data_IF_648348513448
#
_entry.id   IF_648348513448
#
_cell.length_a   1.000
_cell.length_b   1.000
_cell.length_c   1.000
_cell.angle_alpha   90.00
_cell.angle_beta   90.00
_cell.angle_gamma   90.00
#
_symmetry.space_group_name_H-M   'P 1'
#
loop_
_entity.id
_entity.type
_entity.pdbx_description
1 polymer ?
#
# COMPACT_ATOMS: atom_id res chain seq x y z
N UNK A 1 -58.37 18.47 46.97
CA UNK A 1 -57.43 19.35 46.35
C UNK A 1 -56.11 18.08 46.31
N UNK A 2 -56.17 17.87 45.01
CA UNK A 2 -55.00 16.91 44.65
C UNK A 2 -53.75 17.46 43.92
N UNK A 3 -52.83 17.74 44.85
CA UNK A 3 -52.00 17.98 44.43
C UNK A 3 -51.17 16.75 43.40
N UNK A 4 -51.34 17.29 41.78
CA UNK A 4 -50.37 16.57 40.73
C UNK A 4 -48.67 16.58 41.19
N UNK A 5 -47.91 15.42 41.27
CA UNK A 5 -46.39 15.58 41.16
C UNK A 5 -46.69 15.23 39.76
N UNK A 6 -45.17 16.42 39.25
CA UNK A 6 -44.84 16.54 37.91
C UNK A 6 -43.74 15.25 38.17
N UNK A 7 -43.52 14.14 37.49
CA UNK A 7 -42.57 12.97 37.16
C UNK A 7 -41.30 13.91 35.98
N UNK A 8 -40.92 14.73 36.41
CA UNK A 8 -39.62 15.04 35.15
C UNK A 8 -38.48 13.93 34.76
N UNK A 9 -39.44 12.97 33.92
CA UNK A 9 -38.14 12.06 32.99
C UNK A 9 -37.04 12.76 32.30
N UNK A 10 -36.06 12.45 32.96
CA UNK A 10 -34.30 13.06 32.56
C UNK A 10 -34.36 11.81 31.67
N UNK A 11 -34.51 11.93 30.47
CA UNK A 11 -34.00 11.07 28.84
C UNK A 11 -32.08 11.86 29.08
N UNK A 12 -31.35 10.53 29.24
CA UNK A 12 -30.20 10.24 29.36
C UNK A 12 -29.72 10.27 28.36
N UNK A 13 -29.66 10.49 26.93
CA UNK A 13 -29.35 11.05 25.41
C UNK A 13 -27.79 10.11 25.93
N UNK A 14 -27.37 8.74 25.77
CA UNK A 14 -26.22 8.32 25.99
C UNK A 14 -25.52 8.73 24.06
N UNK A 15 -24.98 9.66 23.68
CA UNK A 15 -24.45 9.39 22.59
C UNK A 15 -23.47 8.32 22.64
N UNK A 16 -23.69 7.26 22.19
CA UNK A 16 -22.37 6.20 22.08
C UNK A 16 -21.51 6.82 20.98
N UNK A 17 -20.43 7.18 21.56
CA UNK A 17 -19.27 7.33 20.53
C UNK A 17 -18.69 6.22 19.28
N UNK A 18 -19.09 6.44 18.22
CA UNK A 18 -19.13 5.35 17.18
C UNK A 18 -17.43 5.50 16.51
N UNK A 19 -16.29 6.75 17.34
CA UNK A 19 -15.15 6.53 16.28
C UNK A 19 -14.19 5.34 16.60
N UNK A 20 -14.33 4.91 17.82
CA UNK A 20 -13.69 3.78 18.09
C UNK A 20 -13.27 2.19 17.20
N UNK A 21 -14.30 2.16 16.57
CA UNK A 21 -14.22 0.43 16.04
C UNK A 21 -13.32 0.91 14.83
N UNK A 22 -13.47 1.99 14.08
CA UNK A 22 -12.09 2.45 12.40
C UNK A 22 -10.81 2.51 12.98
N UNK A 23 -10.43 3.39 14.18
CA UNK A 23 -9.13 3.71 14.45
C UNK A 23 -8.74 1.85 15.26
N UNK A 24 -9.25 0.94 15.85
CA UNK A 24 -8.80 -0.62 16.07
C UNK A 24 -8.48 -1.20 14.89
N UNK A 25 -9.22 -0.61 13.54
CA UNK A 25 -9.24 -1.25 12.31
C UNK A 25 -7.92 -1.37 11.73
N UNK A 26 -7.32 0.50 11.70
CA UNK A 26 -5.79 0.69 11.35
C UNK A 26 -4.72 0.24 12.49
N UNK A 27 -5.00 0.21 13.41
CA UNK A 27 -3.98 -0.48 14.28
C UNK A 27 -3.68 -1.79 13.93
N UNK A 28 -4.34 -3.12 13.85
CA UNK A 28 -4.57 -3.72 13.35
C UNK A 28 -3.84 -3.99 12.13
N UNK A 29 -3.98 -3.61 11.15
CA UNK A 29 -3.32 -3.20 9.80
C UNK A 29 -1.98 -2.69 10.07
N UNK A 30 -1.67 -2.28 10.80
CA UNK A 30 -0.38 -1.33 11.29
C UNK A 30 0.17 -2.43 11.96
N UNK A 31 -0.19 -3.10 12.81
CA UNK A 31 0.42 -4.27 13.55
C UNK A 31 1.13 -5.64 12.02
N UNK A 32 -0.12 -5.88 11.43
CA UNK A 32 0.73 -6.55 10.53
C UNK A 32 1.48 -6.39 9.85
N UNK A 33 1.48 -4.97 9.01
CA UNK A 33 2.37 -4.65 8.46
C UNK A 33 4.01 -5.09 8.97
N UNK A 34 3.86 -4.35 10.52
CA UNK A 34 4.51 -3.91 11.11
C UNK A 34 5.66 -5.14 11.56
N UNK A 35 5.08 -6.55 11.29
CA UNK A 35 5.75 -8.07 11.34
C UNK A 35 6.29 -8.16 10.07
N UNK A 36 6.47 -7.40 9.07
CA UNK A 36 6.43 -7.68 7.57
C UNK A 36 8.20 -7.36 7.70
N UNK A 37 8.99 -8.12 6.97
CA UNK A 37 10.86 -7.77 6.94
C UNK A 37 10.70 -7.85 5.32
N UNK A 38 9.87 -9.09 4.54
CA UNK A 38 10.42 -9.36 3.48
C UNK A 38 8.74 -10.01 3.00
N UNK A 39 8.32 -9.88 1.72
CA UNK A 39 7.23 -9.96 0.90
C UNK A 39 7.72 -10.64 -0.29
N UNK A 40 7.22 -11.37 -0.90
CA UNK A 40 7.21 -11.91 -2.16
C UNK A 40 6.26 -12.12 -2.57
N UNK A 41 5.29 -11.99 -3.80
CA UNK A 41 4.04 -12.08 -4.27
C UNK A 41 3.98 -12.13 -5.67
N UNK A 42 2.99 -12.28 -6.56
CA UNK A 42 2.68 -12.05 -7.73
C UNK A 42 1.84 -11.03 -7.97
N UNK A 43 1.40 -9.79 -8.54
CA UNK A 43 0.96 -9.22 -9.36
C UNK A 43 0.16 -8.96 -10.23
N UNK A 44 -1.02 -8.32 -10.68
CA UNK A 44 -1.29 -7.43 -11.89
C UNK A 44 -1.66 -6.21 -11.81
N UNK A 45 -1.09 -5.16 -12.46
CA UNK A 45 -0.94 -4.44 -12.57
C UNK A 45 -1.52 -3.93 -14.22
N UNK A 46 -2.42 -2.95 -14.29
CA UNK A 46 -3.36 -2.15 -14.82
C UNK A 46 -2.79 -0.54 -15.12
N UNK A 47 -2.28 0.22 -16.45
CA UNK A 47 -1.81 1.67 -16.02
C UNK A 47 -2.04 1.72 -17.90
N UNK A 48 -3.12 2.94 -18.11
CA UNK A 48 -3.44 3.19 -19.09
C UNK A 48 -4.17 2.28 -20.11
N UNK A 49 -4.90 1.30 -19.24
CA UNK A 49 -5.70 0.23 -20.28
C UNK A 49 -4.40 -0.99 -20.51
N UNK A 50 -3.34 -0.80 -20.40
CA UNK A 50 -2.49 -2.11 -20.50
C UNK A 50 -2.60 -3.14 -19.41
N UNK A 51 -2.73 -3.96 -19.12
CA UNK A 51 -2.26 -5.17 -18.46
C UNK A 51 -0.99 -5.24 -18.45
N UNK A 52 -0.16 -5.55 -17.27
CA UNK A 52 1.28 -6.35 -16.67
C UNK A 52 0.96 -7.31 -15.64
N UNK A 53 1.50 -8.20 -16.02
CA UNK A 53 1.92 -8.79 -14.83
C UNK A 53 2.92 -9.37 -14.28
N UNK A 54 3.21 -10.40 -13.08
CA UNK A 54 4.92 -10.67 -12.90
C UNK A 54 4.88 -10.92 -11.05
N UNK A 55 5.77 -10.93 -11.03
CA UNK A 55 6.49 -11.43 -9.27
C UNK A 55 7.42 -10.10 -8.87
N UNK A 56 6.83 -10.02 -7.44
CA UNK A 56 7.84 -9.00 -7.11
C UNK A 56 8.14 -9.59 -5.65
N UNK A 57 9.67 -8.88 -5.32
CA UNK A 57 10.19 -9.30 -3.97
C UNK A 57 10.39 -8.06 -3.38
N UNK A 58 9.93 -8.01 -2.04
CA UNK A 58 10.39 -6.55 -1.24
C UNK A 58 10.55 -6.98 -0.05
N UNK A 59 11.85 -5.88 0.60
CA UNK A 59 12.99 -6.30 1.73
C UNK A 59 12.95 -4.69 2.36
N UNK A 60 12.37 -4.55 3.33
CA UNK A 60 12.15 -3.26 4.15
C UNK A 60 13.64 -3.69 4.49
N UNK A 61 13.98 -2.01 4.78
CA UNK A 61 13.28 -1.12 4.74
C UNK A 61 13.20 -0.30 3.08
N UNK A 62 14.33 -0.75 1.99
CA UNK A 62 15.36 0.17 1.44
C UNK A 62 14.86 -0.78 -0.02
N UNK A 63 14.24 -2.16 -0.36
CA UNK A 63 14.61 -2.35 -1.47
C UNK A 63 12.99 -3.43 -1.93
N UNK A 64 13.22 -3.16 -3.21
CA UNK A 64 12.02 -3.62 -4.23
C UNK A 64 12.48 -4.34 -5.86
N UNK A 65 12.44 -5.42 -5.95
CA UNK A 65 12.48 -5.69 -7.33
C UNK A 65 11.25 -6.51 -7.92
N UNK A 66 10.73 -5.77 -9.10
CA UNK A 66 9.46 -6.65 -9.33
C UNK A 66 10.04 -6.92 -10.87
N UNK A 67 9.59 -8.43 -11.19
CA UNK A 67 9.81 -9.13 -12.64
C UNK A 67 8.33 -8.57 -13.25
N UNK A 68 8.30 -8.75 -15.00
CA UNK A 68 7.41 -8.52 -15.42
C UNK A 68 7.49 -9.56 -16.50
N UNK A 69 6.64 -10.37 -16.29
CA UNK A 69 6.19 -10.91 -17.55
C UNK A 69 6.10 -10.51 -19.24
N UNK A 70 6.95 -9.69 -19.44
CA UNK A 70 6.56 -8.71 -20.70
C UNK A 70 7.44 -8.99 -21.89
N UNK A 71 7.57 -8.94 -23.32
CA UNK A 71 8.12 -9.11 -24.22
C UNK A 71 9.68 -8.44 -24.14
N UNK A 72 9.68 -7.47 -23.32
CA UNK A 72 10.94 -6.41 -23.03
C UNK A 72 11.58 -6.88 -21.90
N UNK A 73 11.17 -8.23 -20.91
CA UNK A 73 11.78 -8.62 -20.20
C UNK A 73 12.08 -6.94 -18.97
N UNK A 74 11.01 -6.38 -18.72
CA UNK A 74 11.04 -5.50 -17.88
C UNK A 74 11.19 -5.81 -16.34
N UNK A 75 12.02 -5.30 -15.72
CA UNK A 75 12.19 -5.12 -14.19
C UNK A 75 12.65 -3.34 -13.63
N UNK A 76 11.60 -3.54 -12.48
CA UNK A 76 11.58 -1.74 -11.47
C UNK A 76 12.57 -2.81 -10.55
N UNK A 77 13.29 -2.04 -9.98
CA UNK A 77 14.19 -2.31 -8.84
C UNK A 77 14.62 -0.64 -8.12
N UNK A 78 13.68 -0.82 -6.84
CA UNK A 78 14.44 0.01 -6.04
C UNK A 78 15.01 -0.54 -5.23
N UNK A 79 16.36 0.66 -5.41
CA UNK A 79 17.68 -0.14 -4.65
C UNK A 79 17.65 1.32 -3.73
N UNK A 80 17.88 1.61 -2.17
CA UNK A 80 18.26 2.37 -1.58
C UNK A 80 17.36 4.18 -2.06
N UNK A 81 18.03 4.50 -2.45
CA UNK A 81 17.87 5.86 -3.20
C UNK A 81 17.04 5.91 -4.96
N UNK A 82 17.51 4.63 -5.50
CA UNK A 82 17.09 4.85 -6.96
C UNK A 82 15.96 3.72 -7.29
N UNK A 83 15.33 4.58 -7.71
CA UNK A 83 14.14 3.78 -8.65
C UNK A 83 14.41 3.26 -10.15
N UNK A 84 14.58 2.01 -10.55
CA UNK A 84 15.55 1.63 -11.62
C UNK A 84 14.48 1.25 -12.49
N UNK A 85 14.10 1.02 -13.62
CA UNK A 85 13.31 0.65 -14.46
C UNK A 85 14.14 0.17 -15.83
N UNK A 86 14.80 -1.50 -15.75
CA UNK A 86 15.49 -2.25 -16.57
C UNK A 86 14.77 -2.65 -17.56
N UNK A 87 15.33 -2.51 -18.90
CA UNK A 87 14.78 -3.07 -20.42
C UNK A 87 15.46 -4.42 -20.86
N UNK A 88 15.63 -6.03 -19.94
CA UNK A 88 17.09 -6.49 -19.74
C UNK A 88 16.71 -6.75 -21.54
N UNK A 89 16.20 -7.28 -22.56
CA UNK A 89 16.01 -6.81 -24.08
C UNK A 89 16.56 -6.03 -24.93
N UNK A 90 16.99 -4.63 -24.54
CA UNK A 90 17.60 -3.89 -25.02
C UNK A 90 18.43 -3.63 -23.68
N UNK A 91 19.11 -3.90 -23.20
CA UNK A 91 19.98 -3.41 -21.95
C UNK A 91 20.01 -1.94 -21.92
N UNK A 92 18.48 -1.53 -21.82
CA UNK A 92 18.16 -0.19 -21.34
C UNK A 92 18.06 -0.14 -19.88
N UNK A 93 18.48 0.79 -19.27
CA UNK A 93 18.04 1.34 -18.26
C UNK A 93 17.82 2.75 -17.93
N UNK A 94 16.70 3.30 -16.85
CA UNK A 94 16.34 3.97 -17.03
C UNK A 94 16.42 4.36 -14.90
N UNK A 95 17.16 5.82 -14.40
CA UNK A 95 16.93 5.79 -13.59
C UNK A 95 16.12 7.28 -13.04
N UNK A 96 15.34 6.59 -11.74
CA UNK A 96 14.35 8.11 -11.26
C UNK A 96 14.74 8.44 -9.95
N UNK A 97 14.76 9.28 -9.19
CA UNK A 97 14.09 9.82 -8.20
C UNK A 97 13.75 8.79 -7.41
N UNK A 98 13.46 8.18 -6.65
CA UNK A 98 13.12 7.36 -5.52
C UNK A 98 11.93 7.75 -4.85
N UNK A 99 11.87 9.27 -4.05
CA UNK A 99 11.71 10.20 -3.23
C UNK A 99 10.17 10.91 -4.64
N UNK A 100 9.97 10.87 -5.63
CA UNK A 100 9.13 11.27 -6.03
C UNK A 100 7.74 10.10 -6.26
N UNK A 101 8.30 8.93 -5.61
CA UNK A 101 7.37 7.80 -5.90
C UNK A 101 6.44 7.81 -4.50
N UNK A 102 5.84 6.58 -4.57
CA UNK A 102 5.17 6.34 -3.14
C UNK A 102 5.97 4.99 -2.70
N UNK A 103 6.91 4.79 -3.45
CA UNK A 103 7.68 3.51 -2.98
C UNK A 103 8.40 3.27 -1.86
N UNK A 104 9.11 4.96 -1.65
CA UNK A 104 10.17 5.03 -0.48
C UNK A 104 8.94 4.94 0.92
N UNK A 105 7.85 5.45 0.98
CA UNK A 105 6.85 5.69 1.71
C UNK A 105 6.56 4.18 2.05
N UNK A 106 6.47 3.20 1.07
CA UNK A 106 5.69 1.95 1.23
C UNK A 106 7.14 1.03 1.79
N UNK A 107 8.29 0.84 1.22
CA UNK A 107 9.24 0.54 2.08
C UNK A 107 9.87 0.97 3.43
N UNK A 108 9.48 2.44 3.85
CA UNK A 108 9.87 2.86 5.12
C UNK A 108 8.65 2.40 5.76
N UNK A 109 8.83 1.51 7.08
CA UNK A 109 7.94 0.78 8.02
C UNK A 109 7.10 2.11 8.22
N UNK A 110 7.97 3.23 9.17
CA UNK A 110 7.18 4.45 10.15
C UNK A 110 6.59 5.03 8.75
N UNK A 111 7.26 5.87 8.14
CA UNK A 111 6.38 6.13 6.80
C UNK A 111 4.85 5.33 6.13
N UNK A 112 5.14 4.11 5.93
CA UNK A 112 3.94 3.67 5.60
C UNK A 112 2.78 3.68 6.81
N UNK A 113 3.37 3.20 8.14
CA UNK A 113 2.29 3.58 9.12
C UNK A 113 1.27 4.90 9.49
N UNK A 114 2.41 5.95 8.94
CA UNK A 114 1.99 7.51 8.90
C UNK A 114 0.92 7.37 7.94
N UNK A 115 1.01 7.05 7.12
CA UNK A 115 -0.05 6.83 5.35
C UNK A 115 -0.88 6.06 6.00
N UNK A 116 -1.07 5.11 6.93
CA UNK A 116 -2.25 4.38 6.83
C UNK A 116 -2.94 4.97 8.11
N UNK A 117 -2.02 6.04 9.36
CA UNK A 117 -2.97 6.81 10.39
C UNK A 117 -3.42 7.74 9.71
N UNK A 118 -2.91 8.54 9.09
CA UNK A 118 -3.27 9.59 8.35
C UNK A 118 -4.32 9.47 7.14
N UNK A 119 -4.35 8.34 6.76
CA UNK A 119 -5.19 8.52 5.38
C UNK A 119 -6.69 7.52 6.15
N UNK A 120 -7.81 8.33 5.33
CA UNK A 120 -9.42 7.98 5.37
C UNK A 120 -9.77 6.19 5.00
N UNK A 121 -9.72 5.81 6.03
CA UNK A 121 -10.44 4.68 6.29
C UNK A 121 -11.15 4.58 5.81
N UNK A 122 -12.00 3.69 4.57
CA UNK A 122 -13.49 3.16 4.39
C UNK A 122 -13.54 1.74 4.50
N UNK A 123 -14.69 0.92 4.76
CA UNK A 123 -14.83 -0.67 4.75
C UNK A 123 -15.73 -0.85 3.31
N UNK A 124 -15.61 -1.60 2.45
CA UNK A 124 -16.82 -1.71 1.48
C UNK A 124 -16.53 -3.72 1.58
N UNK A 125 -17.42 -4.51 1.64
CA UNK A 125 -18.14 -5.13 2.02
C UNK A 125 -16.67 -6.40 2.60
N UNK A 126 -15.45 -6.91 2.06
CA UNK A 126 -14.79 -7.93 2.41
C UNK A 126 -12.97 -7.07 2.52
N UNK A 127 -13.17 -5.66 2.23
CA UNK A 127 -12.08 -4.80 1.74
C UNK A 127 -11.84 -3.54 2.56
N UNK A 128 -10.80 -3.33 3.50
CA UNK A 128 -10.31 -2.13 4.16
C UNK A 128 -9.60 -0.96 3.01
N UNK A 129 -10.31 -0.30 2.47
CA UNK A 129 -9.73 1.01 1.52
C UNK A 129 -8.99 2.27 2.49
N UNK A 130 -8.22 2.44 2.55
CA UNK A 130 -7.03 3.37 3.11
C UNK A 130 -6.61 4.02 1.97
N UNK A 131 -7.02 5.82 1.59
CA UNK A 131 -7.03 6.50 1.00
C UNK A 131 -6.28 7.62 1.63
N UNK A 132 -4.79 7.91 0.68
CA UNK A 132 -3.89 9.11 1.46
C UNK A 132 -4.00 9.92 0.15
N UNK A 133 -3.77 11.24 -0.01
CA UNK A 133 -3.76 11.86 -0.88
C UNK A 133 -1.89 12.97 -0.44
N UNK A 134 -1.24 13.65 -1.62
CA UNK A 134 -0.77 14.72 -1.26
C UNK A 134 -0.39 15.61 -2.15
N UNK A 135 -0.20 16.88 -1.62
CA UNK A 135 -0.28 17.93 -3.32
C UNK A 135 1.08 17.38 -4.35
N UNK A 136 2.21 16.70 -3.93
CA UNK A 136 3.41 16.65 -4.16
C UNK A 136 3.56 15.24 -5.55
N UNK A 137 2.41 14.04 -4.97
CA UNK A 137 2.70 12.74 -5.48
C UNK A 137 1.00 12.51 -5.91
N UNK A 138 0.52 13.25 -6.09
CA UNK A 138 -1.41 12.96 -6.06
C UNK A 138 -2.24 11.88 -4.72
N UNK A 139 -2.94 11.03 -5.86
CA UNK A 139 -3.61 10.05 -4.55
C UNK A 139 -2.86 8.56 -4.46
N UNK A 140 -3.23 7.61 -3.48
CA UNK A 140 -2.69 6.46 -3.24
C UNK A 140 -3.89 6.10 -1.99
N UNK A 141 -4.31 4.80 -2.66
CA UNK A 141 -5.51 3.88 -2.46
C UNK A 141 -5.17 2.58 -1.90
N UNK A 142 -5.00 1.69 -0.78
CA UNK A 142 -4.70 0.82 -0.43
C UNK A 142 -5.66 0.06 -0.02
N UNK A 143 -5.76 -1.45 -0.37
CA UNK A 143 -6.61 -2.51 -0.05
C UNK A 143 -6.28 -3.63 0.63
N UNK A 144 -6.82 -3.98 1.90
CA UNK A 144 -6.25 -4.65 2.89
C UNK A 144 -7.59 -5.36 2.68
N UNK A 145 -7.28 -6.93 2.98
CA UNK A 145 -8.37 -7.96 3.05
C UNK A 145 -9.37 -7.83 4.95
N UNK A 146 -10.89 -7.71 5.03
CA UNK A 146 -10.67 -7.34 5.98
C UNK A 146 -10.39 -8.74 7.38
N UNK A 147 -10.15 -10.02 6.90
CA UNK A 147 -10.13 -11.03 7.61
C UNK A 147 -8.73 -11.09 8.29
N UNK A 148 -7.75 -11.43 7.36
CA UNK A 148 -5.78 -11.32 7.65
C UNK A 148 -5.28 -10.00 7.60
N UNK A 149 -5.74 -9.07 6.94
CA UNK A 149 -5.42 -7.46 6.95
C UNK A 149 -3.88 -7.74 6.66
N UNK A 150 -3.76 -8.32 5.42
CA UNK A 150 -2.96 -8.67 4.60
C UNK A 150 -3.20 -7.67 3.32
N UNK A 151 -2.06 -6.72 2.47
CA UNK A 151 -1.93 -6.09 1.78
C UNK A 151 -2.80 -7.04 0.40
N UNK A 152 -4.13 -6.47 -0.19
CA UNK A 152 -4.38 -7.26 -1.79
C UNK A 152 -4.12 -6.41 -2.50
N UNK A 153 -3.40 -4.86 -2.64
CA UNK A 153 -3.50 -4.16 -3.50
C UNK A 153 -3.05 -2.64 -2.96
N UNK A 154 -2.90 -2.11 -4.48
CA UNK A 154 -3.39 -0.49 -4.17
C UNK A 154 -3.50 0.28 -5.73
N UNK A 155 -3.77 1.47 -5.61
CA UNK A 155 -4.44 2.21 -6.92
C UNK A 155 -3.07 3.45 -6.66
N UNK A 156 -2.97 4.25 -7.82
CA UNK A 156 -2.42 5.91 -7.42
C UNK A 156 -2.93 6.31 -8.49
N UNK A 157 -3.35 7.69 -8.50
CA UNK A 157 -3.30 8.44 -9.35
C UNK A 157 -2.69 9.61 -9.08
N UNK A 158 -1.72 9.73 -10.56
CA UNK A 158 -0.52 10.82 -10.19
C UNK A 158 -1.32 12.57 -10.32
N UNK A 159 -0.43 13.28 -10.48
CA UNK A 159 -0.84 14.75 -10.39
C UNK A 159 -1.49 15.08 -11.94
N UNK A 160 -1.56 14.07 -12.88
CA UNK A 160 -2.07 14.15 -14.37
C UNK A 160 -3.32 13.18 -14.36
N UNK A 161 -3.69 13.12 -13.28
CA UNK A 161 -4.77 11.94 -13.25
C UNK A 161 -4.85 11.09 -13.90
N UNK A 162 -3.33 10.26 -13.85
CA UNK A 162 -3.20 9.07 -14.61
C UNK A 162 -3.60 7.96 -13.98
N UNK A 163 -4.39 6.80 -13.88
CA UNK A 163 -4.64 5.78 -12.95
C UNK A 163 -3.71 4.68 -13.11
N UNK A 164 -3.20 4.26 -11.74
CA UNK A 164 -2.28 2.85 -12.23
C UNK A 164 -2.77 2.05 -10.87
N UNK A 165 -3.49 0.91 -11.17
CA UNK A 165 -3.79 -0.12 -10.34
C UNK A 165 -2.72 -1.30 -9.85
N UNK A 166 -2.75 -1.81 -8.95
CA UNK A 166 -1.64 -3.23 -8.85
C UNK A 166 -2.85 -3.60 -7.63
N UNK A 167 -2.99 -5.07 -8.44
CA UNK A 167 -3.65 -6.36 -7.65
C UNK A 167 -2.38 -7.43 -7.07
N UNK A 168 -2.51 -8.11 -5.73
CA UNK A 168 -1.86 -8.84 -5.15
C UNK A 168 -2.44 -10.12 -5.06
N UNK A 169 -1.53 -11.26 -5.44
CA UNK A 169 -1.90 -12.51 -5.33
C UNK A 169 -0.58 -13.42 -4.69
N UNK A 170 -0.42 -14.08 -4.32
CA UNK A 170 0.27 -15.24 -3.39
C UNK A 170 0.92 -14.25 -2.91
N UNK A 171 0.74 -13.95 -1.63
CA UNK A 171 1.19 -13.18 -0.98
C UNK A 171 2.10 -14.03 0.01
N UNK A 172 3.47 -14.22 0.00
CA UNK A 172 4.23 -14.39 1.21
C UNK A 172 4.81 -14.18 1.81
N UNK A 173 5.14 -14.11 3.03
CA UNK A 173 5.80 -12.96 4.05
C UNK A 173 7.03 -13.63 4.95
N UNK A 174 8.07 -12.76 5.09
CA UNK A 174 9.59 -12.90 6.14
C UNK A 174 10.23 -14.05 5.63
N UNK A 175 10.36 -14.19 4.16
CA UNK A 175 11.14 -15.49 3.68
C UNK A 175 12.33 -14.85 3.43
N UNK A 176 13.47 -15.87 3.58
CA UNK A 176 15.12 -14.98 2.97
C UNK A 176 14.87 -14.62 2.05
N UNK A 177 15.14 -13.63 2.12
CA UNK A 177 15.73 -12.88 0.39
C UNK A 177 16.99 -12.49 0.31
N UNK A 178 18.21 -12.89 -0.21
CA UNK A 178 19.57 -12.44 -0.67
C UNK A 178 19.52 -10.91 -0.99
N UNK A 179 20.64 -9.92 -0.45
CA UNK A 179 20.39 -8.67 -0.88
C UNK A 179 20.73 -8.10 -2.50
N UNK A 180 21.28 -9.43 -3.09
CA UNK A 180 21.77 -9.70 -4.58
C UNK A 180 21.16 -9.81 -5.28
N UNK A 181 19.45 -10.13 -5.15
CA UNK A 181 18.46 -10.21 -5.68
C UNK A 181 17.82 -9.09 -6.72
N UNK A 182 18.42 -7.37 -5.29
CA UNK A 182 17.81 -6.44 -5.56
C UNK A 182 19.13 -5.38 -6.16
N UNK A 183 20.10 -6.26 -6.93
CA UNK A 183 21.18 -5.44 -7.73
C UNK A 183 20.66 -4.78 -8.95
N UNK A 184 21.28 -3.88 -8.97
CA UNK A 184 20.94 -2.82 -10.21
C UNK A 184 21.87 -3.80 -11.41
N UNK A 185 21.51 -4.29 -12.86
CA UNK A 185 22.56 -4.43 -13.74
C UNK A 185 23.44 -3.36 -14.13
N UNK A 186 24.86 -3.76 -13.97
CA UNK A 186 25.36 -3.47 -14.77
C UNK A 186 25.78 -3.23 -16.51
N UNK A 187 25.71 -1.90 -17.05
CA UNK A 187 25.32 -1.48 -18.58
C UNK A 187 27.31 -1.43 -18.56
N UNK A 188 27.20 -2.70 -19.53
CA UNK A 188 28.28 -2.94 -20.37
C UNK A 188 28.02 -1.80 -21.77
#
# INVERSE_FOLDING_TARGET
MLKKKSILIFTIIFFLNTPSLLANEKLKIIENINNIKTLKFNFVQISFDKKENGICFLKRPHFLKCIYEDKNKKELIVNRRNLVIYHKRYNKTYYYPVSKSYFIDILDKKKFENLILDGNLSLNEEIFKIKYSTENKGEIIFFFNKENFNLSGWEIIDLNGNHTSFKIDNLNKNQNLNNKLFSIPEIN
#
